data_IF_471852575469
#
_entry.id   IF_471852575469
#
_cell.length_a   1.000
_cell.length_b   1.000
_cell.length_c   1.000
_cell.angle_alpha   90.00
_cell.angle_beta   90.00
_cell.angle_gamma   90.00
#
_symmetry.space_group_name_H-M   'P 1'
#
loop_
_entity.id
_entity.type
_entity.pdbx_description
1 polymer ?
#
# COMPACT_ATOMS: atom_id res chain seq x y z
N UNK A 1 -10.77 1.51 17.94
CA UNK A 1 -11.25 0.97 16.57
C UNK A 1 -9.77 1.33 15.56
N UNK A 2 -9.98 1.17 14.27
CA UNK A 2 -8.68 0.28 13.56
C UNK A 2 -7.72 1.75 13.19
N UNK A 3 -8.95 2.77 13.29
CA UNK A 3 -7.58 4.33 13.08
C UNK A 3 -6.67 4.52 14.59
N UNK A 4 -7.07 4.40 15.57
CA UNK A 4 -7.00 4.36 16.90
C UNK A 4 -5.31 3.56 16.99
N UNK A 5 -5.70 2.31 16.30
CA UNK A 5 -4.63 0.92 16.60
C UNK A 5 -3.50 1.33 15.57
N UNK A 6 -3.79 1.82 14.23
CA UNK A 6 -2.69 2.65 13.64
C UNK A 6 -1.70 3.58 13.99
N UNK A 7 -2.69 4.76 14.94
CA UNK A 7 -1.34 5.67 15.27
C UNK A 7 -1.02 5.29 16.81
N UNK A 8 -1.81 4.27 17.19
CA UNK A 8 -0.96 4.01 18.58
C UNK A 8 0.09 2.33 18.50
N UNK A 9 0.19 2.22 17.44
CA UNK A 9 0.91 1.07 16.77
C UNK A 9 2.80 2.26 16.89
N UNK A 10 3.33 1.22 18.26
CA UNK A 10 4.89 1.90 18.35
C UNK A 10 5.90 0.40 17.33
N UNK A 11 5.05 -0.04 16.89
CA UNK A 11 6.30 -1.16 15.58
C UNK A 11 4.50 -1.84 14.88
N UNK A 12 4.76 -1.08 13.55
CA UNK A 12 3.93 -1.66 12.47
C UNK A 12 2.32 -1.70 12.60
N UNK A 13 1.91 -1.51 11.80
CA UNK A 13 0.67 -1.68 11.98
C UNK A 13 -0.35 -3.03 11.61
N UNK A 14 -0.75 -3.38 13.00
CA UNK A 14 -1.11 -5.08 13.03
C UNK A 14 -2.60 -5.21 11.80
N UNK A 15 -3.33 -4.36 11.31
CA UNK A 15 -4.36 -4.10 10.02
C UNK A 15 -3.44 -4.39 9.09
N UNK A 16 -2.38 -4.22 8.97
CA UNK A 16 -1.44 -4.26 7.47
C UNK A 16 -1.55 -5.80 6.60
N UNK A 17 -2.15 -6.00 5.87
CA UNK A 17 -2.04 -7.14 4.50
C UNK A 17 -0.90 -6.90 4.07
N UNK A 18 -0.29 -8.10 3.75
CA UNK A 18 1.11 -8.51 2.85
C UNK A 18 0.56 -9.70 1.83
N UNK A 19 1.00 -8.81 0.52
CA UNK A 19 0.82 -10.66 -0.59
C UNK A 19 2.30 -10.55 -1.36
N UNK A 20 2.32 -11.36 -1.58
CA UNK A 20 3.50 -12.16 -2.02
C UNK A 20 3.59 -12.34 -2.88
N UNK A 21 3.88 -12.06 -4.49
CA UNK A 21 3.40 -12.93 -6.00
C UNK A 21 4.88 -13.63 -6.64
N UNK A 22 4.93 -14.22 -7.27
CA UNK A 22 6.01 -14.82 -7.87
C UNK A 22 5.39 -14.67 -9.51
N UNK A 23 5.96 -13.90 -10.40
CA UNK A 23 5.95 -13.44 -11.44
C UNK A 23 7.13 -14.16 -12.34
N UNK A 24 7.35 -14.02 -13.61
CA UNK A 24 7.75 -14.92 -14.52
C UNK A 24 8.71 -14.16 -14.98
N UNK A 25 8.46 -12.75 -15.44
CA UNK A 25 9.05 -12.07 -16.30
C UNK A 25 9.19 -10.44 -15.87
N UNK A 26 10.22 -9.54 -16.18
CA UNK A 26 9.77 -7.96 -16.17
C UNK A 26 8.21 -7.51 -16.68
N UNK A 27 7.94 -8.29 -18.07
CA UNK A 27 7.08 -7.88 -18.80
C UNK A 27 5.66 -7.83 -18.34
N UNK A 28 5.52 -9.17 -17.47
CA UNK A 28 4.66 -9.87 -16.45
C UNK A 28 4.52 -8.80 -15.16
N UNK A 29 5.65 -8.46 -14.50
CA UNK A 29 5.25 -7.35 -13.44
C UNK A 29 4.84 -6.00 -14.14
N UNK A 30 5.56 -5.29 -15.25
CA UNK A 30 4.53 -4.14 -15.50
C UNK A 30 2.94 -4.35 -15.71
N UNK A 31 2.36 -5.36 -16.63
CA UNK A 31 1.14 -5.92 -16.80
C UNK A 31 0.47 -5.32 -15.50
N UNK A 32 1.03 -6.43 -14.80
CA UNK A 32 0.26 -7.02 -13.14
C UNK A 32 0.18 -5.29 -12.23
N UNK A 33 1.02 -4.37 -12.52
CA UNK A 33 1.40 -3.48 -11.69
C UNK A 33 0.52 -2.18 -12.39
N UNK A 34 -0.24 -2.26 -13.79
CA UNK A 34 -1.08 -1.90 -14.14
C UNK A 34 -2.33 -1.69 -14.16
N UNK A 35 -2.47 -3.47 -14.01
CA UNK A 35 -4.11 -3.86 -13.55
C UNK A 35 -4.44 -3.63 -12.42
N UNK A 36 -3.18 -3.34 -11.30
CA UNK A 36 -3.50 -2.89 -10.15
C UNK A 36 -4.00 -1.49 -9.89
N UNK A 37 -3.16 -0.58 -10.83
CA UNK A 37 -3.52 0.67 -10.58
C UNK A 37 -4.84 0.99 -11.40
N UNK A 38 -5.12 0.29 -12.33
CA UNK A 38 -7.00 0.27 -12.80
C UNK A 38 -7.55 -0.15 -12.24
N UNK A 39 -7.16 -1.27 -10.71
CA UNK A 39 -7.93 -1.44 -9.79
C UNK A 39 -8.21 -0.26 -9.04
N UNK A 40 -7.22 0.37 -8.22
CA UNK A 40 -6.62 1.37 -7.04
C UNK A 40 -8.01 2.39 -8.17
N UNK A 41 -7.61 3.01 -8.95
CA UNK A 41 -8.80 4.14 -9.86
C UNK A 41 -9.80 3.38 -9.73
N UNK A 42 -10.54 2.47 -9.92
CA UNK A 42 -11.97 2.18 -10.08
C UNK A 42 -12.62 1.83 -8.78
N UNK A 43 -12.18 1.70 -7.39
CA UNK A 43 -12.64 1.63 -6.57
C UNK A 43 -11.87 2.44 -4.92
N UNK A 44 -12.81 3.33 -4.76
CA UNK A 44 -13.14 4.52 -3.58
C UNK A 44 -12.36 4.19 -2.84
N UNK A 45 -12.26 3.14 -1.97
CA UNK A 45 -11.50 2.57 -0.78
C UNK A 45 -10.13 2.65 -0.89
N UNK A 46 -9.42 2.23 -2.03
CA UNK A 46 -7.93 2.12 -2.38
C UNK A 46 -7.56 3.40 -3.09
N UNK A 47 -8.47 4.63 -2.85
CA UNK A 47 -7.75 6.20 -2.94
C UNK A 47 -8.67 6.78 -1.79
N UNK A 48 -8.95 6.22 -0.55
CA UNK A 48 -9.45 6.77 0.59
C UNK A 48 -8.18 7.24 1.65
N UNK A 49 -7.99 8.36 1.79
CA UNK A 49 -7.00 8.92 3.15
C UNK A 49 -8.27 8.82 4.39
N UNK A 50 -7.48 8.39 5.04
CA UNK A 50 -8.49 9.50 6.44
C UNK A 50 -7.76 10.80 7.60
N UNK A 51 -8.13 11.61 7.41
CA UNK A 51 -7.75 12.96 7.99
C UNK A 51 -7.93 13.38 8.99
N UNK A 52 -6.94 13.69 9.99
CA UNK A 52 -7.97 13.71 11.44
C UNK A 52 -7.55 14.68 12.19
N UNK A 53 -5.66 14.85 11.78
CA UNK A 53 -4.90 16.08 12.44
C UNK A 53 -5.89 17.53 12.53
N UNK A 54 -5.84 18.45 13.56
CA UNK A 54 -6.30 19.38 13.51
C UNK A 54 -7.82 19.82 13.28
N UNK A 55 -8.77 18.48 13.05
CA UNK A 55 -10.13 18.34 12.84
C UNK A 55 -11.13 18.02 13.90
N UNK A 56 -12.68 18.58 14.04
CA UNK A 56 -12.98 18.33 14.99
C UNK A 56 -13.61 16.57 14.99
N UNK A 57 -13.20 15.84 14.62
CA UNK A 57 -13.42 14.61 13.46
C UNK A 57 -12.72 13.80 12.70
N UNK A 58 -12.47 12.88 12.66
CA UNK A 58 -11.65 11.87 11.75
C UNK A 58 -12.67 12.15 10.13
N UNK A 59 -12.16 12.76 8.71
CA UNK A 59 -12.91 12.37 7.79
C UNK A 59 -11.96 11.40 7.09
N UNK A 60 -12.83 10.55 6.00
CA UNK A 60 -12.48 9.80 4.88
C UNK A 60 -12.78 10.91 3.99
N UNK A 61 -11.56 11.08 2.96
CA UNK A 61 -11.25 11.94 2.29
C UNK A 61 -10.58 10.82 0.98
N UNK A 62 -12.02 10.77 -0.06
CA UNK A 62 -11.95 9.98 -1.36
C UNK A 62 -10.89 11.13 -2.88
N UNK A 63 -9.58 10.61 -2.61
CA UNK A 63 -8.68 11.26 -3.29
C UNK A 63 -9.33 11.28 -4.66
N UNK A 64 -8.96 11.91 -5.96
CA UNK A 64 -9.04 12.07 -7.20
C UNK A 64 -8.14 10.82 -8.02
N UNK A 65 -7.12 11.05 -7.43
CA UNK A 65 -5.98 9.86 -8.26
C UNK A 65 -5.37 9.68 -7.04
N UNK A 66 -4.48 8.03 -7.16
CA UNK A 66 -3.62 7.54 -6.15
C UNK A 66 -3.02 6.36 -6.90
N UNK A 67 -1.35 7.06 -6.65
CA UNK A 67 -0.20 6.62 -7.80
C UNK A 67 -0.02 5.25 -7.09
N UNK A 68 0.20 3.85 -7.44
CA UNK A 68 0.50 3.29 -6.99
C UNK A 68 2.37 3.06 -6.73
N UNK A 69 3.13 3.19 -6.36
CA UNK A 69 4.41 3.33 -6.18
C UNK A 69 5.01 2.22 -6.33
N UNK A 70 6.43 1.66 -7.02
CA UNK A 70 7.00 0.89 -7.25
C UNK A 70 8.49 0.81 -6.98
N UNK A 71 8.71 0.14 -5.81
CA UNK A 71 10.43 0.13 -5.60
C UNK A 71 10.88 -1.10 -6.15
N UNK A 72 12.17 -1.25 -6.91
CA UNK A 72 12.79 -1.69 -7.38
C UNK A 72 13.70 -2.17 -5.73
N UNK A 73 13.99 -3.26 -5.46
CA UNK A 73 15.07 -3.48 -4.62
C UNK A 73 16.33 -4.57 -5.03
N UNK A 74 17.46 -4.55 -5.42
CA UNK A 74 18.29 -5.19 -5.56
C UNK A 74 18.80 -6.31 -4.71
N UNK A 75 18.53 -7.61 -4.58
CA UNK A 75 19.06 -8.53 -3.70
C UNK A 75 20.47 -9.37 -3.76
N UNK A 76 21.22 -8.75 -2.92
CA UNK A 76 23.05 -8.97 -2.63
C UNK A 76 22.64 -10.12 -1.87
N UNK A 77 23.25 -11.71 -2.39
CA UNK A 77 23.29 -12.67 -1.68
C UNK A 77 23.84 -12.84 -0.22
N UNK A 78 24.93 -12.13 0.06
CA UNK A 78 25.75 -11.74 0.56
C UNK A 78 24.83 -11.09 1.66
N UNK A 79 23.78 -10.63 1.54
CA UNK A 79 22.58 -10.03 2.82
C UNK A 79 21.86 -10.61 3.43
N UNK A 80 22.13 -12.21 2.98
CA UNK A 80 21.40 -13.19 3.70
C UNK A 80 19.51 -13.23 3.39
N UNK A 81 18.84 -14.36 3.56
CA UNK A 81 17.35 -14.30 3.62
C UNK A 81 17.14 -13.13 4.06
N UNK A 82 15.56 -12.62 2.90
CA UNK A 82 14.65 -11.96 3.12
C UNK A 82 13.54 -12.06 4.24
N UNK A 83 13.51 -12.25 5.62
CA UNK A 83 12.65 -12.12 6.14
C UNK A 83 10.97 -11.82 6.07
#
# INVERSE_FOLDING_TARGET
GILYHHISAEQGDPYTLKALFSLRDRARLDDFSHALQGVINRHDILRTAVLWEGLEEPLQVVLRQAEMHVTEVYLDPADGPLD
#
